data_IF_707117104122
#
_entry.id   IF_707117104122
#
_cell.length_a   1.000
_cell.length_b   1.000
_cell.length_c   1.000
_cell.angle_alpha   90.00
_cell.angle_beta   90.00
_cell.angle_gamma   90.00
#
_symmetry.space_group_name_H-M   'P 1'
#
loop_
_entity.id
_entity.type
_entity.pdbx_description
1 polymer ?
#
# COMPACT_ATOMS: atom_id res chain seq x y z
N UNK A 1 -20.23 -9.41 -5.27
CA UNK A 1 -19.49 -9.80 -4.89
C UNK A 1 -18.92 -9.23 -3.23
N UNK A 2 -19.80 -10.28 -2.41
CA UNK A 2 -19.32 -9.28 -1.03
C UNK A 2 -18.31 -9.57 -0.26
N UNK A 3 -17.36 -8.37 0.96
CA UNK A 3 -16.56 -8.54 1.44
C UNK A 3 -16.21 -9.82 2.19
N UNK A 4 -17.04 -10.34 2.87
CA UNK A 4 -16.77 -11.65 3.14
C UNK A 4 -16.62 -12.60 2.63
N UNK A 5 -17.16 -12.57 1.42
CA UNK A 5 -16.52 -14.19 0.69
C UNK A 5 -15.09 -13.92 -0.31
N UNK A 6 -14.71 -12.11 -0.22
CA UNK A 6 -13.25 -11.79 -1.28
C UNK A 6 -12.54 -12.59 -0.01
N UNK A 7 -12.53 -12.39 1.37
CA UNK A 7 -11.62 -12.35 2.41
C UNK A 7 -11.47 -14.26 2.08
N UNK A 8 -12.83 -14.91 2.39
CA UNK A 8 -12.89 -16.10 2.37
C UNK A 8 -11.83 -16.91 1.36
N UNK A 9 -11.96 -16.36 -0.15
CA UNK A 9 -11.90 -16.55 -1.13
C UNK A 9 -10.10 -16.64 -1.11
N UNK A 10 -9.78 -15.18 -0.27
CA UNK A 10 -8.14 -15.11 -0.38
C UNK A 10 -8.18 -16.04 1.04
N UNK A 11 -8.02 -16.70 1.50
CA UNK A 11 -7.75 -17.67 2.97
C UNK A 11 -7.58 -19.32 1.77
N UNK A 12 -8.16 -19.08 1.18
CA UNK A 12 -8.42 -20.36 0.22
C UNK A 12 -7.00 -20.45 -1.14
N UNK A 13 -6.30 -18.85 -1.41
CA UNK A 13 -5.70 -18.72 -2.39
C UNK A 13 -4.29 -18.59 -1.63
N UNK A 14 -4.30 -18.80 -0.31
CA UNK A 14 -3.27 -18.92 0.30
C UNK A 14 -2.72 -17.85 0.84
N UNK A 15 -3.46 -17.42 1.58
CA UNK A 15 -3.33 -15.61 2.55
C UNK A 15 -3.45 -16.51 3.77
N UNK A 16 -2.00 -16.23 4.63
CA UNK A 16 -1.98 -16.68 5.77
C UNK A 16 -2.43 -15.79 6.97
N UNK A 17 -2.90 -14.37 6.54
CA UNK A 17 -3.65 -13.92 7.46
C UNK A 17 -4.87 -12.86 6.79
N UNK A 18 -5.86 -12.94 6.64
CA UNK A 18 -6.77 -11.99 6.33
C UNK A 18 -6.99 -10.76 7.20
N UNK A 19 -7.29 -9.59 6.77
CA UNK A 19 -8.05 -8.66 8.00
C UNK A 19 -9.41 -8.25 7.15
N UNK A 20 -10.37 -7.67 7.98
CA UNK A 20 -11.63 -7.50 7.93
C UNK A 20 -11.74 -5.69 8.16
N UNK A 21 -11.06 -4.83 7.39
CA UNK A 21 -10.99 -3.62 7.80
C UNK A 21 -12.32 -2.22 8.15
N UNK A 22 -13.63 -3.19 7.57
CA UNK A 22 -14.90 -2.88 8.18
C UNK A 22 -14.94 -3.13 9.75
N UNK A 23 -14.28 -4.04 10.63
CA UNK A 23 -14.59 -4.69 11.85
C UNK A 23 -13.57 -4.16 12.81
N UNK A 24 -12.29 -3.80 12.30
CA UNK A 24 -10.90 -4.21 12.62
C UNK A 24 -10.14 -2.68 12.31
N UNK A 25 -8.87 -2.18 13.07
CA UNK A 25 -7.65 -1.67 12.38
C UNK A 25 -7.12 -2.02 11.49
N UNK A 26 -7.15 -1.47 10.14
CA UNK A 26 -5.80 -2.29 9.16
C UNK A 26 -4.73 -2.30 9.90
N UNK A 27 -4.25 -1.04 9.85
CA UNK A 27 -2.87 -0.28 10.10
C UNK A 27 -2.29 -1.51 11.52
N UNK A 28 -2.77 -0.91 12.94
CA UNK A 28 -2.60 -1.88 13.86
C UNK A 28 -2.58 -3.35 13.86
N UNK A 29 -3.37 -3.88 12.94
CA UNK A 29 -3.31 -5.55 12.87
C UNK A 29 -2.40 -6.44 11.91
N UNK A 30 -2.15 -5.26 11.12
CA UNK A 30 -1.01 -5.55 9.59
C UNK A 30 0.60 -5.26 11.01
N UNK A 31 0.67 -3.96 11.88
CA UNK A 31 1.55 -3.91 12.57
C UNK A 31 2.11 -5.05 13.66
N UNK A 32 1.16 -5.47 13.98
CA UNK A 32 1.27 -7.18 15.27
C UNK A 32 2.27 -8.04 13.98
N UNK A 33 1.34 -8.46 12.70
CA UNK A 33 1.85 -9.47 12.31
C UNK A 33 3.26 -9.38 11.72
N UNK A 34 3.85 -8.18 11.21
CA UNK A 34 4.79 -7.39 10.97
C UNK A 34 6.12 -6.63 12.15
N UNK A 35 5.78 -7.07 13.27
CA UNK A 35 6.81 -6.78 14.72
C UNK A 35 6.69 -5.16 14.72
N UNK A 36 5.91 -4.75 14.46
CA UNK A 36 5.98 -2.85 13.97
C UNK A 36 7.11 -2.13 13.18
N UNK A 37 7.30 -3.25 12.14
CA UNK A 37 8.61 -2.95 11.16
C UNK A 37 7.67 -2.92 9.68
N UNK A 38 6.80 -2.95 9.16
CA UNK A 38 5.66 -2.94 8.11
C UNK A 38 6.54 -4.26 7.15
N UNK A 39 5.53 -4.38 6.44
CA UNK A 39 5.69 -5.41 5.18
C UNK A 39 6.87 -4.99 4.23
N UNK A 40 7.78 -6.13 3.96
CA UNK A 40 8.64 -5.54 2.39
C UNK A 40 7.85 -5.42 1.15
N UNK A 41 6.72 -5.82 0.71
CA UNK A 41 5.84 -4.74 -0.48
C UNK A 41 4.44 -5.21 0.17
N UNK A 42 4.16 -4.12 -0.10
CA UNK A 42 2.66 -3.57 -0.07
C UNK A 42 1.87 -3.43 -1.64
N UNK A 43 0.91 -4.25 -1.86
CA UNK A 43 0.06 -4.65 -3.21
C UNK A 43 -1.04 -3.59 -2.71
N UNK A 44 -1.46 -2.43 -3.72
CA UNK A 44 -2.25 -2.11 -3.78
C UNK A 44 -3.24 -1.80 -5.16
N UNK A 45 -4.58 -2.70 -4.44
CA UNK A 45 -4.98 -3.23 -5.77
C UNK A 45 -6.69 -3.03 -5.67
N UNK A 46 -7.06 -2.23 -4.72
CA UNK A 46 -8.71 -1.82 -4.66
C UNK A 46 -8.91 -0.48 -5.47
N UNK A 47 -7.72 0.32 -5.66
CA UNK A 47 -8.20 1.34 -6.05
C UNK A 47 -8.56 2.69 -5.23
N UNK A 48 -8.71 2.48 -4.22
CA UNK A 48 -9.50 3.12 -3.48
C UNK A 48 -8.88 4.50 -2.54
N UNK A 49 -9.15 5.44 -2.38
CA UNK A 49 -8.39 6.07 -1.41
C UNK A 49 -8.40 6.21 -0.25
N UNK A 50 -8.84 5.19 0.61
CA UNK A 50 -8.43 4.42 1.74
C UNK A 50 -7.42 3.62 1.68
N UNK A 51 -7.75 2.70 0.91
CA UNK A 51 -6.21 1.86 0.84
C UNK A 51 -5.27 2.51 0.31
N UNK A 52 -5.13 3.43 -0.93
CA UNK A 52 -3.93 3.92 -1.12
C UNK A 52 -3.02 4.71 0.26
N UNK A 53 -3.95 5.87 0.44
CA UNK A 53 -3.54 6.78 1.92
C UNK A 53 -3.02 5.28 3.24
N UNK A 54 -3.25 4.37 3.05
CA UNK A 54 -2.98 3.45 4.28
C UNK A 54 -1.65 2.76 3.85
N UNK A 55 -1.38 2.46 2.57
CA UNK A 55 -0.25 2.15 2.52
C UNK A 55 0.83 2.03 2.62
N UNK A 56 1.41 3.82 2.66
CA UNK A 56 2.32 4.25 3.40
C UNK A 56 2.77 4.27 4.59
N UNK A 57 1.61 3.80 5.69
CA UNK A 57 1.97 3.60 6.58
C UNK A 57 2.06 1.60 7.22
N UNK A 58 1.44 1.18 6.23
CA UNK A 58 2.00 -0.85 6.16
C UNK A 58 3.28 -0.91 5.40
N UNK A 59 3.63 -0.07 4.66
CA UNK A 59 5.26 -0.94 4.28
C UNK A 59 6.11 -0.08 5.15
N UNK A 60 7.47 -1.42 5.21
CA UNK A 60 8.80 -1.16 6.05
C UNK A 60 9.45 0.06 5.35
N UNK A 61 10.36 0.65 6.07
CA UNK A 61 11.69 1.38 5.84
C UNK A 61 12.48 0.82 4.51
N UNK A 62 12.53 1.68 3.65
CA UNK A 62 13.09 1.52 2.35
C UNK A 62 12.41 -0.19 1.55
N UNK A 63 10.63 -0.88 1.86
CA UNK A 63 10.24 -1.37 1.58
C UNK A 63 9.69 -0.75 -0.08
N UNK A 64 8.80 -1.32 -0.51
CA UNK A 64 8.43 -1.04 -1.60
C UNK A 64 6.54 -1.33 -2.12
N UNK A 65 5.96 0.06 -2.45
CA UNK A 65 4.28 0.34 -2.61
C UNK A 65 4.42 -0.46 -3.94
N UNK A 66 3.36 -1.28 -4.51
CA UNK A 66 2.97 -1.25 -5.65
C UNK A 66 1.62 -1.38 -5.64
N UNK A 67 1.09 0.03 -6.85
CA UNK A 67 0.06 -0.42 -7.24
C UNK A 67 -0.43 -0.68 -8.36
N UNK A 68 -1.22 -1.75 -8.40
CA UNK A 68 -1.83 -2.38 -9.58
C UNK A 68 -3.11 -1.93 -9.96
N UNK A 69 -3.24 -1.41 -11.29
CA UNK A 69 -4.43 -1.11 -11.90
C UNK A 69 -4.26 0.80 -12.07
N UNK A 70 -5.65 0.79 -12.24
CA UNK A 70 -5.58 2.21 -12.25
C UNK A 70 -6.62 2.75 -11.19
N UNK A 71 -5.09 4.12 -10.66
CA UNK A 71 -6.01 4.83 -9.28
C UNK A 71 -6.66 6.30 -10.09
N UNK A 72 -8.06 6.18 -9.77
CA UNK A 72 -8.23 7.90 -10.26
C UNK A 72 -7.64 8.57 -9.20
N UNK A 73 -7.42 9.29 -10.56
CA UNK A 73 -6.80 10.79 -9.45
C UNK A 73 -7.13 11.48 -8.45
N UNK A 74 -7.30 10.93 -7.24
CA UNK A 74 -7.48 11.54 -5.91
C UNK A 74 -6.23 12.60 -5.61
N UNK A 75 -6.18 14.15 -5.58
CA UNK A 75 -5.54 14.84 -4.79
C UNK A 75 -5.27 14.67 -3.51
N UNK A 76 -4.20 13.71 -3.78
CA UNK A 76 -3.35 13.07 -2.47
C UNK A 76 -2.46 14.06 -1.42
N UNK A 77 -2.25 14.70 -0.26
CA UNK A 77 -1.29 15.57 0.03
C UNK A 77 -0.61 14.52 1.14
N UNK A 78 0.49 13.54 0.83
CA UNK A 78 1.15 13.21 1.12
C UNK A 78 1.81 13.91 2.35
N UNK A 79 1.79 13.60 3.32
CA UNK A 79 2.50 14.19 4.31
C UNK A 79 4.28 13.85 3.99
N UNK A 80 4.94 14.80 3.97
CA UNK A 80 6.47 14.80 4.17
C UNK A 80 7.24 13.87 5.07
N UNK A 81 6.65 13.29 5.82
CA UNK A 81 6.88 12.19 7.27
C UNK A 81 6.55 10.96 6.58
N UNK A 82 5.57 11.12 6.18
CA UNK A 82 5.25 9.11 5.30
C UNK A 82 6.24 8.86 3.91
N UNK A 83 6.67 10.06 3.32
CA UNK A 83 7.58 10.16 2.28
C UNK A 83 8.93 9.25 3.13
N UNK A 84 9.40 10.56 4.32
CA UNK A 84 10.48 10.15 4.56
C UNK A 84 10.33 8.65 5.09
N UNK A 85 9.67 7.86 5.72
CA UNK A 85 9.82 6.41 5.64
C UNK A 85 9.67 5.36 4.81
N UNK A 86 9.68 5.64 3.53
CA UNK A 86 9.91 5.47 2.33
C UNK A 86 11.39 5.81 1.70
N UNK A 87 11.71 6.56 2.15
CA UNK A 87 12.95 7.04 0.98
C UNK A 87 14.15 7.35 1.69
N UNK A 88 14.80 6.43 2.69
CA UNK A 88 15.86 6.55 3.41
C UNK A 88 17.27 6.53 3.19
N UNK A 89 16.76 5.91 1.47
CA UNK A 89 17.95 5.61 0.76
C UNK A 89 18.15 6.56 -0.69
N UNK A 90 18.80 7.32 -1.17
CA UNK A 90 19.00 8.04 -2.29
C UNK A 90 18.26 7.43 -3.40
N UNK A 91 17.19 7.60 -4.01
CA UNK A 91 16.41 7.28 -5.22
C UNK A 91 17.02 8.19 -6.36
N UNK A 92 18.66 7.34 -7.20
CA UNK A 92 18.45 7.81 -8.09
C UNK A 92 17.46 7.94 -8.77
N UNK A 93 16.99 8.56 -9.84
CA UNK A 93 15.87 8.96 -10.66
C UNK A 93 15.62 8.48 -11.64
N UNK A 94 14.89 7.59 -12.14
CA UNK A 94 14.90 6.80 -12.99
C UNK A 94 14.55 7.48 -14.77
N UNK A 95 15.32 6.95 -15.39
CA UNK A 95 15.51 8.22 -16.77
C UNK A 95 13.77 8.19 -17.24
N UNK A 96 14.19 9.89 -16.90
CA UNK A 96 13.09 10.96 -17.47
C UNK A 96 13.08 10.73 -18.86
N UNK A 97 12.34 10.16 -20.18
CA UNK A 97 11.82 10.13 -21.10
C UNK A 97 11.49 11.53 -21.36
N UNK A 98 11.41 13.14 -20.72
CA UNK A 98 10.63 13.90 -21.32
C UNK A 98 10.77 14.12 -22.67
N UNK A 99 9.93 13.71 -23.88
CA UNK A 99 9.78 14.36 -25.07
C UNK A 99 8.85 15.40 -24.80
N UNK A 100 9.18 16.32 -24.82
CA UNK A 100 7.66 17.62 -24.99
C UNK A 100 7.87 17.72 -26.63
N UNK A 101 6.68 17.55 -26.87
CA UNK A 101 6.20 18.86 -28.21
C UNK A 101 4.80 19.02 -28.51
N UNK A 102 4.10 19.36 -28.25
CA UNK A 102 2.52 19.73 -29.13
C UNK A 102 1.58 18.72 -28.68
#
# INVERSE_FOLDING_TARGET
>A
MCLEKRLIMAEQLGATVVINGTKEDTISRCQQFTEDMGADIVFETAGSAVTIKQAPYLVMRGGKIMIVGTVRAIRQSISSKSIAKSLSRRVFPLCQSLSGHD
#
